data_IF_874454372244
#
_entry.id   IF_874454372244
#
_cell.length_a   1.000
_cell.length_b   1.000
_cell.length_c   1.000
_cell.angle_alpha   90.00
_cell.angle_beta   90.00
_cell.angle_gamma   90.00
#
_symmetry.space_group_name_H-M   'P 1'
#
loop_
_entity.id
_entity.type
_entity.pdbx_description
1 polymer ?
#
# COMPACT_ATOMS: atom_id res chain seq x y z
N UNK A 1 -11.45 18.77 -2.77
CA UNK A 1 -9.73 18.65 -2.90
C UNK A 1 -9.43 17.22 -3.13
N UNK A 2 -8.49 16.77 -4.24
CA UNK A 2 -7.93 15.81 -3.79
C UNK A 2 -6.85 16.13 -3.00
N UNK A 3 -6.55 15.11 -2.26
CA UNK A 3 -5.22 14.43 -1.64
C UNK A 3 -4.35 13.75 -1.67
N UNK A 4 -3.80 13.11 -2.90
CA UNK A 4 -2.93 11.93 -3.22
C UNK A 4 -2.15 12.80 -2.72
N UNK A 5 -0.59 11.00 -2.63
CA UNK A 5 0.83 10.89 -2.41
C UNK A 5 1.11 11.30 -4.01
N UNK A 6 0.38 10.78 -5.08
CA UNK A 6 0.70 10.21 -5.68
C UNK A 6 0.00 10.79 -7.27
N UNK A 7 -0.03 11.95 -7.61
CA UNK A 7 -1.02 12.52 -8.48
C UNK A 7 -1.21 12.20 -10.01
N UNK A 8 0.63 11.60 -10.60
CA UNK A 8 0.19 11.24 -11.48
C UNK A 8 -0.26 9.61 -11.75
N UNK A 9 -0.15 8.90 -10.59
CA UNK A 9 -1.25 7.81 -10.96
C UNK A 9 -2.86 8.03 -10.66
N UNK A 10 -2.94 8.49 -10.28
CA UNK A 10 -4.65 9.36 -10.44
C UNK A 10 -4.75 10.17 -11.43
N UNK A 11 -4.06 10.46 -12.48
CA UNK A 11 -4.40 11.09 -13.45
C UNK A 11 -4.51 10.02 -14.75
N UNK A 12 -3.29 9.43 -14.62
CA UNK A 12 -3.16 7.88 -15.72
C UNK A 12 -5.08 6.75 -14.98
N UNK A 13 -5.32 6.63 -14.13
CA UNK A 13 -6.07 5.76 -13.64
C UNK A 13 -7.52 6.88 -14.24
N UNK A 14 -7.37 7.86 -13.73
CA UNK A 14 -8.96 8.98 -14.28
C UNK A 14 -8.81 9.11 -15.75
N UNK A 15 -7.84 9.43 -16.12
CA UNK A 15 -7.99 9.46 -17.72
C UNK A 15 -7.81 8.30 -18.50
N UNK A 16 -7.95 6.91 -17.93
CA UNK A 16 -7.95 5.53 -18.31
C UNK A 16 -9.58 5.07 -17.83
N UNK A 17 -10.42 5.37 -17.08
CA UNK A 17 -11.55 5.14 -16.60
C UNK A 17 -12.39 5.78 -17.76
N UNK A 18 -11.98 7.23 -17.76
CA UNK A 18 -13.13 8.22 -18.75
C UNK A 18 -12.96 8.11 -20.24
N UNK A 19 -11.89 6.55 -20.44
CA UNK A 19 -11.54 7.07 -21.97
C UNK A 19 -10.86 7.78 -23.07
N UNK A 20 -10.15 8.90 -21.79
CA UNK A 20 -9.38 10.25 -22.41
C UNK A 20 -8.09 9.75 -22.34
N UNK A 21 -7.40 10.48 -23.45
CA UNK A 21 -5.65 10.60 -23.04
C UNK A 21 -5.26 11.08 -22.37
N UNK A 22 -3.92 11.04 -21.53
CA UNK A 22 -3.58 11.55 -20.25
C UNK A 22 -3.51 12.87 -19.96
N UNK A 23 -3.36 13.53 -21.23
CA UNK A 23 -3.29 15.25 -21.29
C UNK A 23 -4.71 15.52 -21.26
N UNK A 24 -5.86 15.17 -21.38
CA UNK A 24 -7.03 15.84 -20.83
C UNK A 24 -7.15 15.77 -19.44
N UNK A 25 -6.76 15.07 -18.53
CA UNK A 25 -6.73 15.27 -16.99
C UNK A 25 -5.39 16.17 -16.57
N UNK A 26 -5.82 16.83 -15.66
CA UNK A 26 -5.40 17.53 -14.62
C UNK A 26 -5.22 17.33 -13.16
N UNK A 27 -4.02 17.31 -12.70
CA UNK A 27 -3.98 16.57 -11.22
C UNK A 27 -3.61 17.52 -10.45
N UNK A 28 -4.42 18.55 -9.49
CA UNK A 28 -3.70 19.11 -8.69
C UNK A 28 -3.69 18.81 -7.31
N UNK A 29 -2.76 19.20 -6.20
CA UNK A 29 -2.44 19.07 -5.23
C UNK A 29 -1.86 19.52 -4.45
N UNK A 30 -2.36 21.04 -3.21
CA UNK A 30 -1.82 21.99 -3.19
C UNK A 30 -1.16 21.75 -1.58
N UNK A 31 -1.84 20.94 -0.80
CA UNK A 31 -1.10 20.42 0.98
C UNK A 31 -1.79 19.09 0.99
N UNK A 32 -1.76 18.78 1.96
CA UNK A 32 -2.48 17.79 2.52
C UNK A 32 -1.88 17.52 3.71
N UNK A 33 -3.64 17.21 4.72
CA UNK A 33 -3.37 16.68 5.80
C UNK A 33 -2.70 15.61 6.36
N UNK A 34 -1.75 15.28 6.07
CA UNK A 34 -0.95 13.92 6.31
C UNK A 34 -1.87 12.92 5.77
N UNK A 35 -1.16 11.91 5.37
CA UNK A 35 -0.98 10.94 4.08
C UNK A 35 -0.06 9.48 5.06
N UNK A 36 1.15 9.19 5.25
CA UNK A 36 1.95 8.24 5.78
C UNK A 36 1.33 7.11 5.29
N UNK A 37 1.86 7.16 3.59
CA UNK A 37 1.47 6.19 3.06
C UNK A 37 0.40 5.60 2.68
N UNK A 38 -0.88 5.67 3.24
CA UNK A 38 -2.46 5.38 3.03
C UNK A 38 -3.19 6.36 2.05
N UNK A 39 -1.92 7.69 1.31
CA UNK A 39 -2.94 8.06 0.04
C UNK A 39 -2.11 8.20 -1.17
N UNK A 40 -1.16 6.55 -1.52
CA UNK A 40 -0.33 6.67 -2.45
C UNK A 40 -0.78 6.21 -3.70
N UNK A 41 -1.77 5.24 -3.09
CA UNK A 41 -2.58 4.05 -4.38
C UNK A 41 -4.13 4.73 -3.90
N UNK A 42 -4.78 4.75 -2.48
CA UNK A 42 -6.23 4.62 -1.64
C UNK A 42 -7.01 5.76 -2.28
N UNK A 43 -6.34 6.78 -2.29
CA UNK A 43 -6.95 8.11 -2.49
C UNK A 43 -7.26 7.71 -4.48
N UNK A 44 -7.07 7.29 -5.47
CA UNK A 44 -7.21 7.03 -6.84
C UNK A 44 -8.53 6.69 -7.17
N UNK A 45 -9.17 5.08 -6.03
CA UNK A 45 -10.50 4.58 -6.28
C UNK A 45 -11.58 5.97 -6.81
N UNK A 46 -11.28 6.90 -5.37
CA UNK A 46 -12.05 7.93 -5.40
C UNK A 46 -12.05 9.31 -6.21
N UNK A 47 -11.28 9.16 -6.50
CA UNK A 47 -11.12 10.15 -7.71
C UNK A 47 -11.28 9.83 -9.05
N UNK A 48 -10.99 8.08 -8.99
CA UNK A 48 -12.12 7.64 -10.32
C UNK A 48 -13.62 7.89 -10.36
N UNK A 49 -14.17 7.34 -9.12
CA UNK A 49 -15.81 7.56 -8.49
C UNK A 49 -16.10 9.12 -9.35
N UNK A 50 -15.37 9.95 -8.31
CA UNK A 50 -16.10 11.34 -8.60
C UNK A 50 -15.91 11.53 -9.98
N UNK A 51 -15.08 11.29 -10.62
CA UNK A 51 -14.83 11.76 -12.33
C UNK A 51 -15.74 11.01 -13.33
N UNK A 52 -16.11 10.14 -12.53
CA UNK A 52 -17.36 8.93 -13.38
C UNK A 52 -18.76 9.91 -13.10
N UNK A 53 -18.90 10.49 -12.00
CA UNK A 53 -19.90 10.95 -11.39
C UNK A 53 -20.18 12.48 -12.31
N UNK A 54 -19.29 13.07 -12.48
CA UNK A 54 -18.86 14.50 -13.26
C UNK A 54 -19.06 14.14 -14.98
N UNK A 55 -18.81 13.00 -15.59
CA UNK A 55 -19.28 12.49 -16.60
C UNK A 55 -20.80 12.01 -16.61
N UNK A 56 -21.36 11.70 -15.81
CA UNK A 56 -22.46 11.27 -16.04
C UNK A 56 -24.16 12.43 -15.58
N UNK A 57 -23.16 13.38 -14.78
CA UNK A 57 -24.40 14.40 -13.89
C UNK A 57 -23.81 15.87 -14.97
N UNK A 58 -22.67 15.71 -14.84
CA UNK A 58 -22.28 17.20 -16.25
C UNK A 58 -21.81 18.11 -15.53
N UNK A 59 -22.03 18.21 -13.99
CA UNK A 59 -21.52 19.36 -13.22
C UNK A 59 -20.24 18.95 -12.35
N UNK A 60 -19.99 19.81 -11.68
CA UNK A 60 -18.56 19.46 -10.46
C UNK A 60 -19.08 18.65 -9.56
N UNK A 61 -18.26 17.93 -9.03
CA UNK A 61 -18.58 16.41 -8.08
C UNK A 61 -17.31 16.69 -7.25
N UNK A 62 -17.74 16.79 -5.63
CA UNK A 62 -17.21 16.93 -4.73
C UNK A 62 -17.08 15.08 -3.68
N UNK A 63 -16.02 14.54 -3.89
CA UNK A 63 -16.00 13.36 -2.77
C UNK A 63 -15.24 13.63 -1.70
N UNK A 64 -15.75 13.41 -0.41
CA UNK A 64 -15.48 13.50 1.21
C UNK A 64 -15.57 12.08 1.73
N UNK A 65 -14.44 11.35 2.10
CA UNK A 65 -15.53 10.11 3.01
C UNK A 65 -15.51 10.82 4.41
N UNK A 66 -16.79 10.16 5.04
CA UNK A 66 -16.84 9.84 6.16
C UNK A 66 -15.64 9.11 6.69
N UNK A 67 -15.16 9.84 8.08
CA UNK A 67 -13.56 8.60 9.21
C UNK A 67 -13.87 7.57 8.99
N UNK A 68 -15.65 6.88 9.30
CA UNK A 68 -15.78 5.68 9.79
C UNK A 68 -15.62 4.91 7.81
N UNK A 69 -15.95 5.24 7.08
CA UNK A 69 -16.04 4.81 5.86
C UNK A 69 -14.81 4.34 5.62
N UNK A 70 -13.56 6.01 5.88
CA UNK A 70 -12.24 5.81 5.37
C UNK A 70 -11.45 4.82 6.08
N UNK A 71 -11.78 4.28 7.51
CA UNK A 71 -11.02 3.66 8.10
C UNK A 71 -11.58 2.01 7.78
N UNK A 72 -12.84 1.64 6.85
CA UNK A 72 -13.30 0.56 6.48
C UNK A 72 -12.56 0.33 5.21
N UNK A 73 -12.18 1.28 4.33
CA UNK A 73 -12.02 1.03 2.61
C UNK A 73 -10.94 1.42 2.88
N UNK A 74 -10.22 2.14 3.06
CA UNK A 74 -8.52 2.64 2.24
C UNK A 74 -7.17 2.21 3.14
N UNK A 75 -7.84 0.44 3.49
CA UNK A 75 -6.15 -0.32 3.68
C UNK A 75 -5.75 0.15 4.86
N UNK A 76 -4.88 -0.48 5.41
CA UNK A 76 -4.12 -0.11 6.35
C UNK A 76 -2.54 -0.77 6.29
N UNK A 77 -1.69 -0.30 7.09
CA UNK A 77 -0.60 -1.77 7.07
C UNK A 77 -0.70 -2.69 7.07
N UNK A 78 0.03 -3.61 6.75
CA UNK A 78 0.27 -5.17 6.83
C UNK A 78 0.50 -5.69 7.90
N UNK A 79 -0.84 -6.74 8.51
CA UNK A 79 -0.37 -7.21 9.31
C UNK A 79 0.36 -8.51 8.80
N UNK A 80 1.41 -8.84 9.85
CA UNK A 80 2.29 -9.86 9.44
C UNK A 80 2.15 -11.53 10.73
N UNK A 81 1.84 -12.25 10.26
CA UNK A 81 3.10 -13.57 11.04
C UNK A 81 3.59 -14.32 10.66
N UNK A 82 4.52 -13.94 11.30
CA UNK A 82 6.36 -14.63 11.22
C UNK A 82 6.95 -15.58 11.97
N UNK A 83 7.35 -16.15 11.14
CA UNK A 83 7.94 -17.65 11.99
C UNK A 83 9.40 -17.88 11.52
N UNK A 84 10.07 -18.18 12.68
CA UNK A 84 11.46 -17.99 12.49
C UNK A 84 12.12 -19.04 13.80
N UNK A 85 13.08 -19.61 13.46
CA UNK A 85 14.21 -20.72 14.12
C UNK A 85 15.64 -19.93 13.76
N UNK A 86 16.00 -19.60 14.96
CA UNK A 86 17.46 -18.99 15.41
C UNK A 86 18.40 -19.94 16.13
N UNK A 87 19.62 -20.05 15.07
CA UNK A 87 20.56 -20.65 16.54
C UNK A 87 21.55 -19.63 16.87
N UNK A 88 22.27 -20.11 18.35
CA UNK A 88 23.09 -19.24 18.92
C UNK A 88 23.60 -20.11 19.69
N UNK A 89 25.12 -19.66 20.23
CA UNK A 89 25.66 -20.24 20.91
C UNK A 89 25.36 -20.31 22.81
N UNK A 90 25.92 -20.58 23.71
CA UNK A 90 26.36 -20.36 25.41
C UNK A 90 26.32 -18.74 25.46
N UNK A 91 27.17 -17.91 24.38
CA UNK A 91 27.26 -16.64 24.67
C UNK A 91 26.58 -15.78 24.04
N UNK A 92 25.20 -16.43 23.20
CA UNK A 92 23.93 -16.06 22.52
C UNK A 92 24.73 -15.00 21.03
N UNK A 93 25.59 -15.21 20.98
CA UNK A 93 26.15 -14.96 19.26
C UNK A 93 25.44 -15.68 18.05
N UNK A 94 24.42 -14.87 17.27
CA UNK A 94 23.78 -15.88 16.16
C UNK A 94 24.85 -16.42 15.70
N UNK A 95 24.61 -17.64 14.91
CA UNK A 95 25.33 -19.01 14.64
C UNK A 95 23.86 -19.22 13.08
N UNK A 96 22.81 -18.81 13.09
CA UNK A 96 22.08 -18.44 11.58
C UNK A 96 20.79 -18.41 12.42
N UNK A 97 20.17 -17.98 10.86
CA UNK A 97 18.43 -18.10 11.14
C UNK A 97 17.15 -18.47 9.69
N UNK A 98 16.55 -18.69 10.02
CA UNK A 98 15.61 -19.46 8.94
C UNK A 98 14.37 -18.72 9.43
N UNK A 99 13.95 -17.71 8.72
CA UNK A 99 12.39 -16.60 9.25
C UNK A 99 12.20 -16.95 7.89
N UNK A 100 10.68 -17.00 7.92
CA UNK A 100 9.51 -16.76 7.04
C UNK A 100 8.42 -15.58 7.47
N UNK A 101 8.46 -14.56 6.70
CA UNK A 101 7.25 -13.55 6.93
C UNK A 101 6.44 -13.61 6.23
N UNK A 102 5.16 -13.77 6.36
CA UNK A 102 4.00 -13.51 5.97
C UNK A 102 2.99 -12.35 6.05
N UNK A 103 3.04 -11.78 4.79
CA UNK A 103 2.17 -10.34 5.02
C UNK A 103 0.99 -10.53 4.33
N UNK A 104 -0.36 -10.03 5.41
CA UNK A 104 -1.81 -10.02 4.80
C UNK A 104 -1.80 -9.16 3.88
N UNK A 105 -1.87 -9.48 2.75
CA UNK A 105 -2.00 -8.12 1.76
C UNK A 105 -3.40 -7.63 1.68
N UNK A 106 -4.34 -8.63 1.81
CA UNK A 106 -5.61 -8.64 1.45
C UNK A 106 -6.51 -8.79 0.37
N UNK A 107 -7.23 -8.21 -0.20
CA UNK A 107 -7.98 -8.58 -1.64
C UNK A 107 -6.90 -8.58 -2.79
N UNK A 108 -6.58 -7.72 -2.44
CA UNK A 108 -5.60 -7.17 -3.95
C UNK A 108 -4.28 -7.25 -4.11
N UNK A 109 -3.14 -6.65 -5.25
CA UNK A 109 -1.46 -6.73 -4.78
C UNK A 109 -1.11 -5.65 -4.17
N UNK A 110 -2.10 -4.20 -5.03
CA UNK A 110 -1.31 -2.99 -3.98
C UNK A 110 -0.28 -2.95 -4.13
N UNK A 111 0.10 -2.36 -2.97
CA UNK A 111 2.25 -2.06 -2.98
C UNK A 111 2.79 -3.80 -2.22
N UNK A 112 1.96 -4.36 -2.11
CA UNK A 112 2.24 -5.62 -1.15
C UNK A 112 3.42 -6.13 -1.38
N UNK A 113 3.84 -6.38 -3.07
CA UNK A 113 5.27 -7.02 -3.13
C UNK A 113 6.40 -5.83 -2.45
N UNK A 114 6.38 -4.38 -2.56
CA UNK A 114 7.43 -3.90 -2.02
C UNK A 114 7.21 -3.78 -0.72
N UNK A 115 6.29 -4.20 -0.04
CA UNK A 115 6.29 -3.82 1.28
C UNK A 115 6.90 -5.33 1.79
N UNK A 116 6.68 -6.63 1.24
CA UNK A 116 6.93 -7.91 2.11
C UNK A 116 8.60 -7.80 1.28
N UNK A 117 9.03 -7.09 0.24
CA UNK A 117 10.68 -7.15 0.26
C UNK A 117 11.02 -6.45 1.00
N UNK A 118 10.72 -5.23 1.67
CA UNK A 118 11.60 -4.21 2.63
C UNK A 118 11.24 -4.93 3.65
N UNK A 119 10.46 -5.94 4.53
CA UNK A 119 10.00 -6.73 5.75
C UNK A 119 11.71 -7.52 5.50
N UNK A 120 11.78 -8.46 4.38
CA UNK A 120 12.42 -9.19 4.27
C UNK A 120 14.06 -8.69 4.26
N UNK A 121 14.37 -7.41 3.52
CA UNK A 121 15.63 -6.74 3.19
C UNK A 121 15.87 -5.76 5.03
N UNK A 122 15.36 -6.21 5.77
CA UNK A 122 15.17 -5.23 6.96
C UNK A 122 14.97 -6.61 8.22
N UNK A 123 14.89 -7.67 8.22
CA UNK A 123 15.01 -9.19 8.99
C UNK A 123 16.03 -9.20 10.14
N UNK A 124 17.37 -8.16 9.32
CA UNK A 124 18.65 -8.60 10.15
C UNK A 124 18.79 -7.70 11.03
N UNK A 125 18.00 -5.93 10.64
CA UNK A 125 17.90 -5.00 11.35
C UNK A 125 19.86 -4.59 11.55
N UNK A 126 20.39 -4.96 12.57
CA UNK A 126 21.16 -4.06 12.67
C UNK A 126 22.84 -5.54 12.97
N UNK A 127 22.06 -6.58 12.94
CA UNK A 127 22.86 -8.03 13.67
C UNK A 127 23.25 -8.70 12.54
N UNK A 128 24.44 -9.39 12.83
CA UNK A 128 24.69 -10.23 11.39
C UNK A 128 24.51 -11.62 11.72
N UNK A 129 23.70 -12.17 10.15
CA UNK A 129 23.57 -13.45 10.66
C UNK A 129 24.39 -14.31 9.35
N UNK A 130 25.56 -15.12 10.09
CA UNK A 130 26.31 -15.81 9.13
C UNK A 130 25.84 -16.64 8.10
N UNK A 131 24.88 -17.63 8.75
CA UNK A 131 24.10 -18.46 7.88
C UNK A 131 22.46 -18.15 7.72
N UNK A 132 22.10 -17.21 6.71
CA UNK A 132 20.39 -17.04 6.66
C UNK A 132 19.90 -17.56 5.35
N UNK A 133 18.26 -17.87 5.83
CA UNK A 133 17.57 -17.98 4.80
C UNK A 133 16.02 -17.49 5.07
N UNK A 134 15.70 -16.39 4.32
CA UNK A 134 14.47 -15.17 4.71
C UNK A 134 13.67 -16.03 3.23
N UNK A 135 12.44 -15.90 3.37
CA UNK A 135 11.17 -16.43 2.88
C UNK A 135 10.07 -15.18 2.59
N UNK A 136 10.15 -14.70 1.98
CA UNK A 136 8.44 -13.30 1.78
C UNK A 136 7.39 -14.33 1.12
N UNK A 137 6.07 -14.69 1.56
CA UNK A 137 4.64 -14.77 1.46
C UNK A 137 3.90 -13.55 1.57
N UNK A 138 3.07 -13.43 0.26
CA UNK A 138 2.27 -12.59 0.55
C UNK A 138 0.79 -12.62 0.10
N UNK A 139 0.20 -13.24 1.06
CA UNK A 139 -0.92 -13.42 1.71
C UNK A 139 -2.37 -13.46 1.14
N UNK A 140 -2.88 -13.67 0.45
CA UNK A 140 -4.03 -13.04 0.13
C UNK A 140 -5.79 -12.76 0.44
N UNK A 141 -6.00 -12.29 0.92
CA UNK A 141 -7.09 -12.56 2.31
C UNK A 141 -7.99 -11.93 1.77
N UNK A 142 -9.67 -12.05 2.73
CA UNK A 142 -11.04 -11.80 1.86
C UNK A 142 -11.18 -9.96 3.08
N UNK A 143 -10.29 -9.19 2.92
CA UNK A 143 -10.37 -8.14 3.51
C UNK A 143 -9.67 -7.10 2.85
N UNK A 144 -9.90 -5.51 3.20
CA UNK A 144 -9.23 -4.24 2.18
C UNK A 144 -7.81 -4.39 2.11
N UNK A 145 -7.20 -4.06 0.96
CA UNK A 145 -5.92 -3.81 0.56
C UNK A 145 -5.37 -2.48 1.77
#
# INVERSE_FOLDING_TARGET
MLNPQHPTEVQHLVAKILKKPFNFVNVETRRMGGAFGGKETQGAPWACLAALAVYHLGCAVKMRLARSDDFKLTGKRHPFYNHYHVGFDEHGLISGADITVNGFCGYSPDLSDAIVDRAMFHTDNAYYYPAATITGNRCKLNTVS
#
